data_IF_973773020590
#
_entry.id   IF_973773020590
#
_cell.length_a   1.000
_cell.length_b   1.000
_cell.length_c   1.000
_cell.angle_alpha   90.00
_cell.angle_beta   90.00
_cell.angle_gamma   90.00
#
_symmetry.space_group_name_H-M   'P 1'
#
loop_
_entity.id
_entity.type
_entity.pdbx_description
1 polymer ?
#
# COMPACT_ATOMS: atom_id res chain seq x y z
N UNK A 1 -2.44 -5.40 -4.70
CA UNK A 1 -2.32 -4.07 -3.55
C UNK A 1 -1.60 -2.89 -4.15
N UNK A 2 -1.19 -2.22 -3.03
CA UNK A 2 -2.14 -1.80 -1.58
C UNK A 2 -3.42 -0.39 -2.31
N UNK A 3 -4.55 -1.40 -2.71
CA UNK A 3 -5.69 -0.09 -2.88
C UNK A 3 -5.64 0.05 -4.62
N UNK A 4 -4.61 -0.84 -5.21
CA UNK A 4 -4.96 -0.91 -7.11
C UNK A 4 -5.71 -2.08 -7.39
N UNK A 5 -5.64 -1.36 -8.77
CA UNK A 5 -6.49 -2.78 -9.11
C UNK A 5 -5.57 -4.06 -9.15
N UNK A 6 -5.94 -5.20 -9.56
CA UNK A 6 -5.62 -6.39 -9.15
C UNK A 6 -6.14 -7.63 -10.51
N UNK A 7 -6.60 -6.96 -11.49
CA UNK A 7 -6.84 -7.23 -12.65
C UNK A 7 -5.72 -7.87 -13.71
N UNK A 8 -4.54 -7.19 -13.41
CA UNK A 8 -3.12 -6.32 -13.77
C UNK A 8 -2.20 -7.58 -13.82
N UNK A 9 -2.14 -8.23 -12.10
CA UNK A 9 -1.63 -8.52 -11.34
C UNK A 9 -1.05 -9.82 -11.74
N UNK A 10 -1.65 -11.06 -12.87
CA UNK A 10 -1.14 -12.19 -13.45
C UNK A 10 -0.43 -11.65 -14.67
N UNK A 11 -0.49 -11.09 -15.60
CA UNK A 11 0.42 -10.24 -16.42
C UNK A 11 1.49 -9.89 -15.94
N UNK A 12 1.44 -9.16 -15.23
CA UNK A 12 2.67 -8.68 -14.53
C UNK A 12 3.34 -9.79 -13.77
N UNK A 13 2.82 -10.99 -12.94
CA UNK A 13 3.71 -12.01 -12.77
C UNK A 13 4.61 -12.75 -13.61
N UNK A 14 3.70 -12.99 -14.67
CA UNK A 14 4.21 -13.35 -16.00
C UNK A 14 5.34 -12.58 -16.20
N UNK A 15 5.26 -11.14 -16.61
CA UNK A 15 5.99 -10.38 -16.97
C UNK A 15 7.50 -10.09 -16.02
N UNK A 16 7.32 -10.50 -15.04
CA UNK A 16 8.12 -10.73 -14.48
C UNK A 16 9.12 -12.22 -13.83
N UNK A 17 8.40 -12.99 -14.97
CA UNK A 17 9.48 -14.14 -15.19
C UNK A 17 8.45 -15.55 -14.13
N UNK A 18 7.66 -15.04 -13.63
CA UNK A 18 6.88 -16.47 -12.74
C UNK A 18 7.46 -17.69 -13.12
N UNK A 19 7.83 -18.78 -12.05
CA UNK A 19 8.47 -19.97 -12.72
C UNK A 19 7.17 -20.86 -13.85
N UNK A 20 7.73 -21.38 -14.90
CA UNK A 20 6.85 -22.10 -15.24
C UNK A 20 6.13 -23.12 -14.71
N UNK A 21 6.51 -23.90 -14.30
CA UNK A 21 6.25 -25.16 -13.01
C UNK A 21 4.81 -24.30 -12.40
N UNK A 22 4.45 -23.01 -12.22
CA UNK A 22 3.45 -22.27 -11.24
C UNK A 22 2.36 -21.94 -12.72
N UNK A 23 2.69 -21.76 -13.46
CA UNK A 23 1.77 -21.56 -14.61
C UNK A 23 0.94 -22.89 -14.95
N UNK A 24 2.17 -23.79 -15.03
CA UNK A 24 1.52 -25.56 -15.26
C UNK A 24 0.85 -25.79 -14.50
N UNK A 25 0.61 -25.65 -12.66
CA UNK A 25 -0.17 -26.11 -11.76
C UNK A 25 -1.20 -25.21 -11.36
N UNK A 26 -1.24 -23.69 -11.78
CA UNK A 26 -2.30 -23.11 -11.28
C UNK A 26 -2.35 -21.60 -12.37
N UNK A 27 -3.72 -21.71 -12.76
CA UNK A 27 -4.59 -20.42 -12.95
C UNK A 27 -4.11 -19.43 -12.10
N UNK A 28 -3.46 -18.22 -12.69
CA UNK A 28 -3.49 -17.01 -12.30
C UNK A 28 -4.93 -16.30 -12.02
N UNK A 29 -5.30 -15.87 -11.15
CA UNK A 29 -6.35 -14.96 -11.01
C UNK A 29 -6.29 -13.75 -10.08
N UNK A 30 -6.71 -12.71 -10.85
CA UNK A 30 -6.37 -11.42 -10.44
C UNK A 30 -7.62 -10.42 -9.91
N UNK A 31 -8.05 -10.24 -8.82
CA UNK A 31 -9.21 -9.30 -8.58
C UNK A 31 -9.68 -8.02 -8.55
N UNK A 32 -9.68 -6.73 -8.88
CA UNK A 32 -10.52 -5.54 -7.97
C UNK A 32 -11.18 -5.83 -6.77
N UNK A 33 -10.79 -5.76 -5.76
CA UNK A 33 -11.56 -6.03 -4.23
C UNK A 33 -12.94 -5.12 -4.72
N UNK A 34 -13.61 -4.82 -3.64
CA UNK A 34 -14.88 -3.74 -3.51
C UNK A 34 -14.18 -2.57 -3.22
N UNK A 35 -14.75 -1.43 -3.77
CA UNK A 35 -14.20 -0.11 -4.18
C UNK A 35 -13.14 -0.11 -4.63
N UNK A 36 -12.60 -0.33 -5.36
CA UNK A 36 -11.39 -0.72 -6.41
C UNK A 36 -11.70 -0.94 -7.93
N UNK A 37 -11.20 -0.20 -8.75
CA UNK A 37 -10.98 -0.52 -10.17
C UNK A 37 -12.64 -0.90 -10.72
N UNK A 38 -12.72 -1.96 -11.13
CA UNK A 38 -14.17 -2.54 -11.83
C UNK A 38 -15.12 -2.91 -10.86
N UNK A 39 -14.91 -2.76 -9.57
CA UNK A 39 -15.84 -3.69 -8.49
C UNK A 39 -16.06 -2.44 -7.59
N UNK A 40 -17.30 -1.77 -8.32
CA UNK A 40 -17.69 -0.82 -7.70
C UNK A 40 -17.19 0.29 -6.90
N UNK A 41 -16.39 1.03 -8.00
CA UNK A 41 -15.50 1.76 -6.81
C UNK A 41 -15.56 3.34 -6.59
N UNK A 42 -15.12 3.44 -5.57
CA UNK A 42 -15.99 4.40 -4.50
C UNK A 42 -14.70 5.72 -4.34
N UNK A 43 -15.03 6.96 -4.72
CA UNK A 43 -14.53 7.97 -5.25
C UNK A 43 -14.27 8.97 -3.75
N UNK A 44 -13.83 9.57 -3.14
CA UNK A 44 -14.37 10.51 -2.06
C UNK A 44 -14.31 12.37 -2.74
N UNK A 45 -13.93 12.34 -4.05
CA UNK A 45 -14.42 13.73 -4.53
C UNK A 45 -12.79 14.56 -4.95
N UNK A 46 -11.83 14.05 -4.52
CA UNK A 46 -10.69 14.91 -4.16
C UNK A 46 -10.17 15.10 -5.38
N UNK A 47 -9.37 16.38 -5.45
CA UNK A 47 -9.42 17.20 -6.67
C UNK A 47 -7.52 17.23 -6.48
N UNK A 48 -6.36 17.65 -7.65
CA UNK A 48 -5.24 17.37 -7.44
C UNK A 48 -5.17 18.78 -6.54
N UNK A 49 -5.68 19.64 -6.43
CA UNK A 49 -5.53 21.03 -5.51
C UNK A 49 -6.07 20.68 -3.95
N UNK A 50 -6.56 20.01 -3.98
CA UNK A 50 -7.12 19.37 -2.05
C UNK A 50 -6.25 19.49 -1.60
N UNK A 51 -6.14 19.60 -0.16
CA UNK A 51 -5.34 19.00 0.52
C UNK A 51 -4.67 17.95 0.92
N UNK A 52 -5.56 16.96 0.29
CA UNK A 52 -4.76 15.71 0.92
C UNK A 52 -4.52 15.20 -0.56
N UNK A 53 -2.96 15.21 -0.29
CA UNK A 53 -1.77 14.89 -1.58
C UNK A 53 -1.14 13.13 -1.89
N UNK A 54 -1.28 12.53 -0.46
CA UNK A 54 -0.68 11.35 -0.45
C UNK A 54 -1.51 10.38 0.61
N UNK A 55 -1.15 9.42 0.95
CA UNK A 55 -1.15 8.33 1.81
C UNK A 55 -0.46 8.22 2.60
N UNK A 56 0.69 8.65 2.75
CA UNK A 56 1.72 9.02 3.70
C UNK A 56 2.00 10.55 4.25
N UNK A 57 1.44 10.62 5.18
CA UNK A 57 1.68 12.32 5.28
C UNK A 57 3.02 12.78 5.62
N UNK A 58 3.19 14.06 5.43
CA UNK A 58 4.32 15.04 5.65
C UNK A 58 5.00 14.88 6.90
N UNK A 59 6.31 14.62 6.77
CA UNK A 59 7.04 15.06 8.34
C UNK A 59 6.16 15.61 9.23
N UNK A 60 6.37 15.35 9.80
CA UNK A 60 6.04 15.45 11.37
C UNK A 60 7.06 16.61 11.89
N UNK A 61 6.91 17.90 11.70
CA UNK A 61 8.63 18.86 12.07
C UNK A 61 8.20 19.18 13.74
N UNK A 62 6.97 18.98 14.28
CA UNK A 62 6.10 20.22 15.32
C UNK A 62 5.00 19.54 15.61
N UNK A 63 4.43 19.87 16.72
CA UNK A 63 3.45 19.67 17.19
C UNK A 63 2.43 19.99 16.35
N UNK A 64 2.51 21.39 15.74
CA UNK A 64 1.67 22.40 15.11
C UNK A 64 0.98 21.54 13.73
N UNK A 65 2.16 21.27 13.07
CA UNK A 65 2.34 20.70 12.03
C UNK A 65 1.65 19.13 11.90
N UNK A 66 1.67 18.41 13.45
CA UNK A 66 1.05 17.23 13.96
C UNK A 66 -0.66 17.48 13.65
N UNK A 67 -1.12 18.90 14.55
CA UNK A 67 -2.35 18.97 14.45
C UNK A 67 -2.71 19.74 13.29
N UNK A 68 -2.44 20.38 12.51
CA UNK A 68 -2.42 21.02 10.77
C UNK A 68 -2.92 19.47 9.80
N UNK A 69 -2.05 18.42 9.78
CA UNK A 69 -2.54 17.18 9.41
C UNK A 69 -3.69 16.77 9.76
N UNK A 70 -3.86 16.77 11.28
CA UNK A 70 -5.27 16.28 11.93
C UNK A 70 -6.87 16.73 11.31
N UNK A 71 -6.69 18.10 11.11
CA UNK A 71 -7.48 18.15 10.41
C UNK A 71 -7.88 18.58 9.15
N UNK A 72 -6.46 18.25 8.31
CA UNK A 72 -7.09 17.87 7.01
C UNK A 72 -6.98 16.27 7.28
N UNK A 73 -7.10 15.71 7.86
CA UNK A 73 -7.27 14.06 7.91
C UNK A 73 -8.71 13.92 8.21
N UNK A 74 -9.47 14.76 9.37
CA UNK A 74 -10.52 14.98 9.65
C UNK A 74 -11.37 15.51 7.98
N UNK A 75 -10.57 16.80 7.49
CA UNK A 75 -11.66 17.12 6.00
C UNK A 75 -11.60 15.78 4.94
N UNK A 76 -10.73 15.34 5.09
CA UNK A 76 -10.67 13.78 4.41
C UNK A 76 -11.87 13.01 4.38
N UNK A 77 -11.89 12.78 5.61
CA UNK A 77 -12.96 11.95 6.37
C UNK A 77 -14.19 11.88 6.39
N UNK A 78 -14.59 13.81 6.51
CA UNK A 78 -15.99 14.15 6.50
C UNK A 78 -16.01 14.17 4.73
N UNK A 79 -15.28 14.44 3.86
CA UNK A 79 -15.56 14.40 2.40
C UNK A 79 -15.87 13.22 2.21
N UNK A 80 -15.07 12.15 2.28
CA UNK A 80 -15.54 10.85 1.69
C UNK A 80 -17.03 10.67 2.36
N UNK A 81 -17.51 10.77 3.43
CA UNK A 81 -18.71 10.44 4.43
C UNK A 81 -19.80 11.59 3.28
N UNK A 82 -19.63 12.23 3.16
CA UNK A 82 -20.52 13.53 1.87
C UNK A 82 -20.80 12.61 0.42
N UNK A 83 -19.42 11.95 0.17
CA UNK A 83 -19.21 11.05 -1.36
C UNK A 83 -20.25 9.93 -1.13
N UNK A 84 -20.49 9.27 0.35
CA UNK A 84 -21.12 8.08 0.59
C UNK A 84 -22.24 7.90 0.40
N UNK A 85 -22.86 8.18 -0.75
CA UNK A 85 -24.77 8.16 -0.74
C UNK A 85 -24.96 7.02 -1.01
N UNK A 86 -24.49 6.00 -1.55
CA UNK A 86 -24.45 4.08 -1.06
C UNK A 86 -24.43 3.75 0.02
N UNK A 87 -23.75 4.63 1.14
CA UNK A 87 -23.45 4.10 2.63
C UNK A 87 -22.46 2.61 2.56
N UNK A 88 -21.73 2.92 1.34
CA UNK A 88 -20.62 1.60 1.71
C UNK A 88 -19.47 1.80 2.08
N UNK A 89 -19.25 2.95 2.52
CA UNK A 89 -17.79 3.19 3.28
C UNK A 89 -17.54 1.77 4.45
N UNK A 90 -18.14 1.96 5.20
CA UNK A 90 -18.33 0.69 6.39
C UNK A 90 -18.28 -0.72 6.11
N UNK A 91 -18.73 -0.62 4.90
CA UNK A 91 -18.08 -2.28 4.34
C UNK A 91 -17.05 -2.47 3.85
N UNK A 92 -16.05 -1.50 3.33
CA UNK A 92 -14.76 -1.53 2.82
C UNK A 92 -13.79 -2.18 3.59
N UNK A 93 -13.92 -3.31 4.08
CA UNK A 93 -13.22 -3.84 5.05
C UNK A 93 -12.50 -4.86 4.92
N UNK A 94 -11.36 -5.06 5.14
CA UNK A 94 -9.99 -6.33 5.42
C UNK A 94 -11.04 -7.75 4.89
N UNK A 95 -11.89 -8.01 6.69
CA UNK A 95 -13.15 -8.74 6.85
C UNK A 95 -14.03 -9.29 5.63
N UNK A 96 -14.29 -7.86 4.66
CA UNK A 96 -15.69 -8.19 4.13
C UNK A 96 -15.08 -8.92 2.90
N UNK A 97 -13.62 -7.74 2.45
CA UNK A 97 -13.06 -8.57 1.09
C UNK A 97 -12.53 -9.89 1.82
N UNK A 98 -11.97 -10.67 2.39
CA UNK A 98 -12.11 -11.72 2.58
C UNK A 98 -13.35 -12.67 2.37
N UNK A 99 -14.30 -12.42 2.62
CA UNK A 99 -16.00 -12.60 2.59
C UNK A 99 -16.10 -12.95 0.78
N UNK A 100 -15.25 -11.80 0.40
CA UNK A 100 -15.12 -11.61 -1.65
C UNK A 100 -14.46 -12.65 -2.23
N UNK A 101 -13.29 -12.70 -1.33
CA UNK A 101 -12.26 -14.06 -1.82
C UNK A 101 -13.00 -15.37 -2.07
N UNK A 102 -13.80 -15.58 -0.51
CA UNK A 102 -14.22 -17.25 -0.38
C UNK A 102 -15.59 -17.25 -1.84
N UNK A 103 -15.99 -16.02 -1.73
CA UNK A 103 -17.05 -16.17 -2.99
C UNK A 103 -16.54 -16.14 -4.17
N UNK A 104 -15.50 -16.10 -4.39
CA UNK A 104 -14.93 -15.94 -5.47
C UNK A 104 -14.31 -17.73 -5.97
N UNK A 105 -13.36 -17.90 -5.10
CA UNK A 105 -13.58 -19.45 -4.83
C UNK A 105 -14.32 -20.38 -5.33
N UNK A 106 -15.57 -20.18 -4.61
CA UNK A 106 -17.12 -20.96 -4.71
C UNK A 106 -17.36 -20.71 -6.26
N UNK A 107 -17.38 -19.44 -6.88
CA UNK A 107 -17.92 -19.42 -7.95
C UNK A 107 -16.81 -20.02 -8.86
N UNK A 108 -15.58 -20.18 -8.40
CA UNK A 108 -14.57 -20.95 -9.81
C UNK A 108 -14.71 -22.54 -9.60
N UNK A 109 -15.67 -22.76 -8.66
CA UNK A 109 -15.83 -23.72 -8.04
C UNK A 109 -14.39 -24.71 -7.62
N UNK A 110 -13.39 -24.01 -6.71
CA UNK A 110 -12.65 -24.74 -6.24
C UNK A 110 -13.25 -25.07 -4.60
N UNK A 111 -12.85 -26.42 -3.96
CA UNK A 111 -13.20 -26.45 -2.85
C UNK A 111 -12.15 -25.57 -2.03
N UNK A 112 -11.00 -25.60 -2.03
CA UNK A 112 -9.87 -24.62 -1.36
C UNK A 112 -9.27 -23.76 -2.44
N UNK A 113 -8.46 -22.53 -2.27
CA UNK A 113 -7.71 -21.66 -2.84
C UNK A 113 -6.40 -21.30 -2.03
N UNK A 114 -5.53 -21.30 -3.22
CA UNK A 114 -4.54 -20.85 -2.87
C UNK A 114 -4.13 -19.35 -3.07
N UNK A 115 -3.33 -18.52 -2.30
CA UNK A 115 -3.39 -16.88 -2.33
C UNK A 115 -1.90 -16.43 -2.21
N UNK A 116 -1.63 -15.58 -3.34
CA UNK A 116 -0.57 -14.51 -3.45
C UNK A 116 -0.79 -13.11 -2.91
N UNK A 117 -0.74 -12.77 -1.55
CA UNK A 117 -0.93 -11.26 -0.95
C UNK A 117 0.65 -10.85 -1.12
N UNK A 118 0.76 -8.87 -1.21
CA UNK A 118 1.81 -8.60 -1.53
C UNK A 118 1.46 -7.18 -0.49
N UNK A 119 2.04 -6.75 0.32
CA UNK A 119 1.83 -5.63 1.08
C UNK A 119 0.14 -5.52 1.46
N UNK A 120 -0.41 -4.77 1.75
CA UNK A 120 -1.68 -4.95 2.16
C UNK A 120 -2.13 -6.45 1.77
N UNK A 121 -1.95 -6.88 0.78
CA UNK A 121 -2.34 -8.49 0.45
C UNK A 121 -2.12 -9.38 1.65
N UNK A 122 -1.38 -9.35 2.22
CA UNK A 122 -0.88 -10.12 3.43
C UNK A 122 -1.97 -9.96 4.72
N UNK A 123 -2.07 -8.44 5.07
CA UNK A 123 -3.56 -8.70 5.86
C UNK A 123 -5.13 -9.64 4.93
N UNK A 124 -5.00 -9.08 4.02
CA UNK A 124 -6.15 -10.25 3.31
C UNK A 124 -5.81 -11.78 3.45
N UNK A 125 -4.79 -11.67 3.08
CA UNK A 125 -4.31 -13.39 3.08
C UNK A 125 -4.70 -13.51 4.59
N UNK A 126 -4.31 -13.29 5.31
CA UNK A 126 -4.12 -13.63 6.87
C UNK A 126 -5.64 -13.19 7.48
N UNK A 127 -6.31 -12.60 7.13
CA UNK A 127 -7.89 -12.69 7.58
C UNK A 127 -8.35 -13.55 6.69
N UNK A 128 -8.25 -14.05 5.78
CA UNK A 128 -9.26 -15.10 4.84
C UNK A 128 -8.58 -16.38 5.20
N UNK A 129 -7.37 -17.06 5.67
CA UNK A 129 -6.62 -17.97 6.15
C UNK A 129 -7.23 -18.19 7.50
N UNK A 130 -7.75 -16.91 8.78
CA UNK A 130 -7.71 -16.70 9.90
C UNK A 130 -9.73 -17.33 10.02
N UNK A 131 -10.31 -16.74 8.97
CA UNK A 131 -11.92 -16.76 8.93
C UNK A 131 -11.89 -18.19 8.15
N UNK A 132 -11.41 -18.57 7.27
CA UNK A 132 -11.53 -19.65 6.55
C UNK A 132 -10.29 -20.99 6.31
N UNK A 133 -10.43 -21.19 7.46
CA UNK A 133 -8.59 -22.13 7.65
C UNK A 133 -8.91 -23.76 6.81
N UNK A 134 -10.15 -23.99 6.89
CA UNK A 134 -10.73 -25.02 5.55
C UNK A 134 -10.67 -25.15 4.47
N UNK A 135 -10.89 -24.00 3.76
CA UNK A 135 -10.91 -23.42 2.68
C UNK A 135 -9.34 -22.84 2.48
N UNK A 136 -8.55 -22.75 2.92
CA UNK A 136 -7.31 -22.48 2.39
C UNK A 136 -6.43 -23.34 2.21
N UNK A 137 -5.62 -23.05 1.10
CA UNK A 137 -4.48 -24.06 0.83
C UNK A 137 -2.77 -23.55 1.43
N UNK A 138 -2.38 -23.12 0.04
CA UNK A 138 -1.36 -22.57 0.20
C UNK A 138 -1.35 -20.96 0.11
N UNK A 139 -1.06 -20.35 1.17
CA UNK A 139 -0.78 -18.87 1.20
C UNK A 139 0.98 -18.14 1.50
N UNK A 140 0.80 -17.58 0.50
CA UNK A 140 2.13 -16.54 0.60
C UNK A 140 1.98 -15.72 0.93
N UNK A 141 2.46 -15.21 2.00
CA UNK A 141 2.32 -13.84 2.34
C UNK A 141 3.62 -12.86 2.39
N UNK A 142 4.20 -11.97 1.01
CA UNK A 142 4.75 -11.18 1.38
C UNK A 142 5.18 -9.47 1.41
N UNK A 143 5.95 -9.50 2.14
CA UNK A 143 6.36 -7.83 2.44
C UNK A 143 4.78 -7.23 3.70
N UNK A 144 4.79 -8.31 4.38
CA UNK A 144 3.97 -8.17 6.03
C UNK A 144 3.87 -7.09 6.96
N UNK A 145 2.63 -6.09 6.59
CA UNK A 145 2.18 -5.65 7.86
C UNK A 145 2.34 -5.98 8.82
N UNK A 146 1.99 -7.24 9.56
CA UNK A 146 2.25 -7.91 10.53
C UNK A 146 0.80 -7.59 11.36
N UNK A 147 -0.69 -7.91 10.65
CA UNK A 147 -1.93 -7.69 10.73
C UNK A 147 -3.09 -7.86 9.90
N UNK A 148 -4.22 -8.16 10.33
CA UNK A 148 -5.13 -7.86 9.18
C UNK A 148 -5.66 -6.21 9.07
N UNK A 149 -4.96 -5.67 9.29
CA UNK A 149 -4.85 -3.68 9.34
C UNK A 149 -4.18 -3.12 9.74
N UNK A 150 -3.84 -2.03 9.01
CA UNK A 150 -2.85 -0.85 9.30
C UNK A 150 -2.93 0.56 10.84
N UNK A 151 -2.55 0.21 11.73
CA UNK A 151 -2.64 0.74 12.81
C UNK A 151 -1.82 1.81 13.01
N UNK A 152 -1.75 2.87 14.13
CA UNK A 152 -0.45 3.59 14.00
C UNK A 152 0.78 3.10 14.38
N UNK A 153 0.76 1.47 15.29
CA UNK A 153 2.00 1.52 15.10
C UNK A 153 2.74 0.61 14.19
N UNK A 154 2.18 -0.45 13.43
CA UNK A 154 2.40 -0.54 12.13
C UNK A 154 3.07 0.72 11.24
N UNK A 155 2.31 1.91 11.70
CA UNK A 155 2.83 3.08 10.56
C UNK A 155 4.15 3.49 10.85
N UNK A 156 4.01 3.26 12.58
CA UNK A 156 5.88 3.54 13.21
C UNK A 156 6.72 1.94 13.03
N UNK A 157 6.16 1.11 13.04
CA UNK A 157 7.16 0.54 12.53
C UNK A 157 7.64 0.72 10.60
N UNK A 158 7.04 1.03 10.16
CA UNK A 158 6.55 1.06 8.51
C UNK A 158 7.72 2.48 8.16
N UNK A 159 8.09 3.35 9.33
CA UNK A 159 8.96 4.55 9.08
C UNK A 159 10.33 4.28 9.99
N UNK A 160 10.37 3.50 11.28
CA UNK A 160 11.81 2.88 11.18
C UNK A 160 11.75 1.61 10.48
N UNK A 161 11.46 1.23 9.68
CA UNK A 161 12.33 0.38 8.73
C UNK A 161 12.88 1.09 7.51
N UNK A 162 12.42 2.66 6.88
CA UNK A 162 12.58 3.40 5.98
C UNK A 162 13.65 3.89 6.59
N UNK A 163 14.05 4.44 8.06
CA UNK A 163 14.95 4.80 8.63
C UNK A 163 16.20 3.82 8.69
N UNK A 164 16.28 2.54 8.95
CA UNK A 164 16.72 1.57 9.33
C UNK A 164 17.84 0.92 7.65
N UNK A 165 16.79 1.38 6.45
CA UNK A 165 17.09 0.96 5.21
C UNK A 165 17.81 1.90 5.14
N UNK A 166 17.53 3.42 5.24
CA UNK A 166 17.97 4.60 4.23
C UNK A 166 19.84 4.37 4.90
N UNK A 167 20.70 4.02 5.47
CA UNK A 167 22.02 3.95 5.14
C UNK A 167 21.72 2.94 3.81
N UNK A 168 21.94 1.99 3.15
CA UNK A 168 21.58 1.45 2.39
C UNK A 168 21.77 2.05 1.03
N UNK A 169 20.18 2.80 0.84
CA UNK A 169 20.34 3.87 0.01
C UNK A 169 21.74 5.01 -0.30
N UNK A 170 21.71 5.61 0.93
CA UNK A 170 22.69 6.59 1.34
C UNK A 170 24.40 6.03 0.51
N UNK A 171 24.70 4.49 0.87
CA UNK A 171 25.79 4.11 1.08
C UNK A 171 25.77 4.16 -1.01
N UNK A 172 24.71 3.56 -1.35
CA UNK A 172 24.72 3.29 -3.29
C UNK A 172 24.87 4.66 -3.70
N UNK A 173 24.35 5.36 -3.60
CA UNK A 173 24.49 6.64 -3.94
C UNK A 173 25.45 7.49 -3.65
N UNK A 174 26.72 7.56 -2.55
CA UNK A 174 27.53 7.90 -2.40
C UNK A 174 28.89 7.16 -3.60
N UNK A 175 28.45 5.89 -3.03
CA UNK A 175 29.35 5.25 -4.80
C UNK A 175 29.41 5.72 -5.88
N UNK A 176 28.29 6.41 -6.04
CA UNK A 176 27.52 7.25 -7.33
C UNK A 176 27.84 8.57 -7.77
N UNK A 177 28.63 9.09 -6.47
CA UNK A 177 28.66 10.69 -6.39
C UNK A 177 28.93 11.60 -7.59
N UNK A 178 29.97 11.19 -8.35
CA UNK A 178 29.99 11.92 -9.42
C UNK A 178 28.83 12.15 -10.31
N UNK A 179 27.40 11.14 -10.32
CA UNK A 179 26.41 11.18 -11.07
C UNK A 179 25.31 11.84 -10.75
N UNK A 180 25.53 12.07 -9.36
CA UNK A 180 24.39 12.51 -8.70
C UNK A 180 23.91 13.50 -7.97
N UNK A 181 25.38 13.97 -7.47
CA UNK A 181 26.25 15.11 -6.51
C UNK A 181 25.84 14.91 -5.23
N UNK A 182 25.07 14.11 -4.39
CA UNK A 182 24.52 14.11 -3.21
C UNK A 182 25.34 13.82 -1.87
N UNK A 183 26.59 13.84 -2.13
CA UNK A 183 27.70 13.46 -1.30
C UNK A 183 28.45 12.29 -1.69
N UNK A 184 29.96 12.28 -1.02
CA UNK A 184 31.02 10.83 -1.21
C UNK A 184 30.65 10.11 -0.13
N UNK A 185 29.74 10.37 0.90
CA UNK A 185 29.73 9.46 2.44
C UNK A 185 27.93 9.08 2.69
N UNK A 186 27.35 8.51 3.31
CA UNK A 186 25.92 7.92 3.64
C UNK A 186 25.32 9.47 4.34
N UNK A 187 26.47 9.88 5.38
CA UNK A 187 26.51 10.84 6.40
C UNK A 187 26.69 12.22 5.79
N UNK A 188 26.52 12.42 4.48
CA UNK A 188 27.01 13.78 3.32
C UNK A 188 25.68 13.65 2.72
N UNK A 189 25.30 12.16 1.91
CA UNK A 189 23.60 12.15 1.36
C UNK A 189 22.42 11.93 2.40
N UNK A 190 22.79 11.77 3.21
CA UNK A 190 21.98 11.77 4.17
C UNK A 190 21.55 13.17 4.26
N UNK A 191 22.34 14.37 5.00
CA UNK A 191 22.69 15.63 5.00
C UNK A 191 22.03 16.65 3.85
N UNK A 192 22.27 16.09 2.42
CA UNK A 192 21.85 16.72 1.31
C UNK A 192 20.40 16.22 1.15
N UNK A 193 20.10 15.33 1.28
CA UNK A 193 18.62 14.72 0.90
C UNK A 193 17.81 15.40 2.18
N UNK A 194 17.74 15.81 3.33
CA UNK A 194 17.17 16.39 4.12
C UNK A 194 17.45 17.94 4.03
N UNK A 195 18.15 18.54 3.78
CA UNK A 195 18.49 19.68 3.01
C UNK A 195 17.56 19.63 1.82
N UNK A 196 17.31 19.15 0.85
CA UNK A 196 16.80 19.35 -0.20
C UNK A 196 15.50 19.10 0.23
N UNK A 197 14.92 17.91 0.56
CA UNK A 197 13.26 17.54 1.70
C UNK A 197 13.36 19.20 2.19
N UNK A 198 13.77 19.95 2.83
CA UNK A 198 13.33 21.07 3.66
C UNK A 198 13.43 22.37 2.81
N UNK A 199 13.94 22.25 1.92
CA UNK A 199 13.49 23.27 0.53
C UNK A 199 12.85 22.72 0.26
N UNK A 200 12.08 21.55 -0.22
CA UNK A 200 10.75 21.70 -1.11
C UNK A 200 10.02 21.71 -0.31
N UNK A 201 9.78 21.27 0.65
CA UNK A 201 8.56 21.84 2.39
C UNK A 201 8.12 23.29 1.68
N UNK A 202 9.05 24.31 1.46
CA UNK A 202 9.03 25.55 1.62
C UNK A 202 8.71 26.07 -0.14
N UNK A 203 9.46 25.24 -0.66
CA UNK A 203 9.14 25.72 -2.22
C UNK A 203 9.20 24.56 -3.46
N UNK A 204 7.69 24.18 -3.23
CA UNK A 204 7.56 22.98 -4.06
C UNK A 204 8.06 23.05 -5.35
N UNK A 205 8.41 21.81 -6.41
CA UNK A 205 8.43 22.49 -7.42
C UNK A 205 7.82 21.28 -8.14
N UNK A 206 7.13 22.08 -9.27
CA UNK A 206 5.87 21.15 -9.97
C UNK A 206 6.80 19.28 -10.32
N UNK A 207 6.54 18.35 -10.45
CA UNK A 207 6.65 17.26 -10.10
C UNK A 207 6.25 16.64 -11.83
#
# INVERSE_FOLDING_TARGET
>A
GPGGSGLTQPAFLVSQGIPASVLDSYDLIGMDTRGIGRSAPVGCGFTPEGPYFANIPPYAVDDAAVTAQAGIARQVAEQCAREDDEGVLPHLTTANTARDLDRVRAALGEERTSFLGYSYGTALGAAYASMFPERSDRIVLDSNIGDTHLDRDGMRRYALGTEQTFPDFARWAAARHESYGLGRTSAQVRRTYLALAARLDKAPVAG
#
